data_IF_469842490686
#
_entry.id   IF_469842490686
#
_cell.length_a   1.000
_cell.length_b   1.000
_cell.length_c   1.000
_cell.angle_alpha   90.00
_cell.angle_beta   90.00
_cell.angle_gamma   90.00
#
_symmetry.space_group_name_H-M   'P 1'
#
loop_
_entity.id
_entity.type
_entity.pdbx_description
1 polymer ?
#
# COMPACT_ATOMS: atom_id res chain seq x y z
N UNK A 1 -12.26 6.49 -19.41
CA UNK A 1 -11.46 6.71 -18.36
C UNK A 1 -9.81 6.09 -18.02
N UNK A 2 -9.58 6.72 -16.43
CA UNK A 2 -8.16 6.10 -16.90
C UNK A 2 -8.15 4.82 -16.19
N UNK A 3 -9.00 3.57 -16.18
CA UNK A 3 -9.14 2.57 -15.54
C UNK A 3 -9.32 1.90 -17.16
N UNK A 4 -9.70 2.31 -18.08
CA UNK A 4 -9.64 1.83 -19.66
C UNK A 4 -8.41 1.73 -19.80
N UNK A 5 -7.47 2.93 -19.96
CA UNK A 5 -6.06 3.00 -19.74
C UNK A 5 -5.29 2.02 -19.16
N UNK A 6 -5.74 2.00 -17.77
CA UNK A 6 -4.75 0.98 -17.21
C UNK A 6 -4.89 -0.61 -18.19
N UNK A 7 -6.21 -0.90 -18.03
CA UNK A 7 -6.04 -2.23 -18.56
C UNK A 7 -5.88 -2.39 -19.85
N UNK A 8 -6.17 -1.74 -21.09
CA UNK A 8 -5.63 -1.21 -22.41
C UNK A 8 -3.95 -1.52 -22.40
N UNK A 9 -3.75 -0.49 -21.28
CA UNK A 9 -1.94 0.12 -21.71
C UNK A 9 -0.88 -0.75 -20.63
N UNK A 10 -1.49 -0.25 -19.89
CA UNK A 10 -0.51 -0.79 -18.58
C UNK A 10 -0.20 -2.27 -17.81
N UNK A 11 -1.65 -2.76 -17.39
CA UNK A 11 -1.64 -4.38 -17.37
C UNK A 11 -0.66 -5.50 -18.79
N UNK A 12 -0.87 -5.07 -19.30
CA UNK A 12 0.11 -5.82 -20.49
C UNK A 12 1.31 -5.58 -20.79
N UNK A 13 1.47 -4.17 -20.17
CA UNK A 13 3.26 -4.05 -19.82
C UNK A 13 3.87 -4.63 -18.44
N UNK A 14 2.89 -4.41 -17.90
CA UNK A 14 3.46 -5.11 -16.70
C UNK A 14 3.72 -7.00 -16.39
N UNK A 15 2.54 -7.06 -17.18
CA UNK A 15 3.01 -8.66 -17.15
C UNK A 15 3.88 -9.14 -18.08
N UNK A 16 4.05 -8.38 -19.47
CA UNK A 16 5.53 -8.25 -20.32
C UNK A 16 6.81 -7.75 -19.24
N UNK A 17 7.02 -7.76 -18.78
CA UNK A 17 7.89 -7.17 -17.62
C UNK A 17 8.31 -8.56 -17.10
N UNK A 18 6.91 -9.18 -16.20
CA UNK A 18 6.64 -10.23 -15.78
C UNK A 18 7.43 -11.29 -16.27
N UNK A 19 7.02 -12.09 -17.24
CA UNK A 19 7.42 -12.29 -18.41
C UNK A 19 8.95 -12.35 -18.70
N UNK A 20 9.97 -11.30 -18.53
CA UNK A 20 11.20 -10.75 -19.26
C UNK A 20 11.74 -10.81 -17.46
N UNK A 21 11.47 -11.01 -16.23
CA UNK A 21 11.95 -11.37 -15.04
C UNK A 21 12.39 -12.52 -14.78
N UNK A 22 11.29 -13.32 -15.59
CA UNK A 22 11.02 -15.25 -14.84
C UNK A 22 12.67 -15.62 -16.29
N UNK A 23 12.77 -15.22 -17.24
CA UNK A 23 13.18 -15.34 -18.49
C UNK A 23 14.80 -14.50 -18.20
N UNK A 24 14.98 -13.48 -17.72
CA UNK A 24 16.06 -12.79 -16.73
C UNK A 24 16.87 -14.05 -15.88
N UNK A 25 15.98 -14.50 -15.07
CA UNK A 25 16.26 -15.48 -14.10
C UNK A 25 16.63 -17.30 -14.34
N UNK A 26 15.98 -17.35 -15.40
CA UNK A 26 16.75 -19.02 -16.13
C UNK A 26 18.03 -19.42 -15.56
N UNK A 27 18.85 -18.33 -15.44
CA UNK A 27 20.16 -19.33 -15.27
C UNK A 27 20.34 -19.52 -13.49
N UNK A 28 19.41 -18.23 -12.85
CA UNK A 28 19.31 -18.71 -11.00
C UNK A 28 18.47 -20.01 -11.08
N UNK A 29 17.43 -20.12 -11.74
CA UNK A 29 16.76 -21.11 -11.62
C UNK A 29 17.40 -22.61 -12.15
N UNK A 30 18.09 -22.61 -13.03
CA UNK A 30 18.77 -23.74 -13.37
C UNK A 30 20.18 -24.10 -12.25
N UNK A 31 20.66 -23.33 -11.52
CA UNK A 31 21.53 -23.30 -10.62
C UNK A 31 20.76 -23.57 -9.51
N UNK A 32 19.76 -23.11 -9.06
CA UNK A 32 19.40 -24.02 -7.66
C UNK A 32 18.52 -24.84 -7.90
N UNK A 33 18.37 -25.14 -8.75
CA UNK A 33 16.72 -26.63 -9.39
C UNK A 33 16.92 -27.16 -10.69
N UNK A 34 18.29 -27.32 -11.34
CA UNK A 34 18.46 -27.78 -12.60
C UNK A 34 17.66 -27.34 -13.70
N UNK A 35 17.92 -28.49 -14.69
CA UNK A 35 16.61 -28.69 -15.60
C UNK A 35 15.52 -28.52 -14.86
N UNK A 36 14.91 -29.00 -14.04
CA UNK A 36 12.97 -29.08 -13.74
C UNK A 36 13.38 -27.45 -13.79
N UNK A 37 13.64 -26.27 -13.18
CA UNK A 37 13.89 -25.12 -12.78
C UNK A 37 13.37 -24.61 -14.05
N UNK A 38 14.67 -24.63 -15.21
CA UNK A 38 14.21 -23.91 -16.66
C UNK A 38 13.04 -24.17 -16.98
N UNK A 39 12.72 -25.96 -16.98
CA UNK A 39 11.07 -26.17 -17.63
C UNK A 39 9.80 -25.66 -16.70
N UNK A 40 9.50 -25.60 -15.35
CA UNK A 40 9.10 -24.43 -14.75
C UNK A 40 9.00 -23.26 -14.95
N UNK A 41 10.12 -22.73 -15.31
CA UNK A 41 9.72 -20.88 -15.78
C UNK A 41 9.57 -21.00 -17.10
N UNK A 42 9.65 -21.97 -18.09
CA UNK A 42 8.74 -22.17 -19.53
C UNK A 42 7.75 -22.13 -19.50
N UNK A 43 6.78 -23.22 -18.43
CA UNK A 43 5.56 -23.48 -17.77
C UNK A 43 4.72 -22.21 -17.66
N UNK A 44 5.55 -21.62 -17.30
CA UNK A 44 5.04 -20.05 -16.08
C UNK A 44 5.06 -19.31 -17.21
N UNK A 45 5.95 -19.11 -17.87
CA UNK A 45 5.94 -18.30 -18.84
C UNK A 45 5.28 -18.17 -19.92
N UNK A 46 4.69 -19.88 -20.35
CA UNK A 46 3.22 -19.80 -21.20
C UNK A 46 2.47 -19.67 -20.38
N UNK A 47 2.04 -19.71 -19.65
CA UNK A 47 0.69 -19.37 -18.75
C UNK A 47 0.32 -17.91 -18.69
N UNK A 48 1.41 -17.40 -18.70
CA UNK A 48 1.58 -16.03 -18.36
C UNK A 48 1.63 -14.80 -19.72
N UNK A 49 2.43 -15.70 -20.71
CA UNK A 49 1.72 -15.00 -22.33
C UNK A 49 0.09 -15.24 -22.60
N UNK A 50 -0.43 -16.50 -22.13
CA UNK A 50 -1.71 -16.95 -22.61
C UNK A 50 -2.88 -16.29 -21.33
N UNK A 51 -2.12 -15.49 -20.60
CA UNK A 51 -3.10 -14.36 -19.35
C UNK A 51 -3.09 -13.25 -20.18
N UNK A 52 -2.01 -12.80 -20.46
CA UNK A 52 -1.74 -11.20 -21.66
C UNK A 52 -2.69 -11.49 -22.84
N UNK A 53 -2.43 -12.76 -23.46
CA UNK A 53 -3.49 -12.43 -24.68
C UNK A 53 -5.01 -12.80 -24.15
N UNK A 54 -5.25 -13.40 -23.32
CA UNK A 54 -6.67 -13.28 -22.51
C UNK A 54 -6.97 -11.70 -22.27
N UNK A 55 -6.61 -11.34 -21.33
CA UNK A 55 -6.41 -9.40 -21.33
C UNK A 55 -6.73 -8.70 -22.68
N UNK A 56 -5.82 -8.50 -23.48
CA UNK A 56 -5.68 -8.32 -24.82
C UNK A 56 -6.74 -8.16 -25.25
N UNK A 57 -7.23 -9.88 -25.56
CA UNK A 57 -8.42 -9.86 -26.63
C UNK A 57 -10.30 -9.90 -25.90
N UNK A 58 -9.92 -9.11 -24.54
CA UNK A 58 -11.25 -9.58 -23.71
C UNK A 58 -11.84 -10.49 -23.43
N UNK A 59 -11.03 -11.83 -23.46
CA UNK A 59 -11.53 -13.37 -22.96
C UNK A 59 -12.45 -13.09 -21.66
N UNK A 60 -13.08 -13.39 -21.65
CA UNK A 60 -14.36 -13.77 -20.18
C UNK A 60 -13.08 -14.66 -19.21
N UNK A 61 -13.33 -14.00 -18.11
CA UNK A 61 -12.50 -14.43 -16.74
C UNK A 61 -12.90 -15.67 -16.40
N UNK A 62 -12.18 -16.06 -16.16
CA UNK A 62 -12.10 -17.81 -15.87
C UNK A 62 -11.62 -18.27 -14.49
N UNK A 63 -12.37 -19.25 -13.90
CA UNK A 63 -12.71 -19.87 -12.40
C UNK A 63 -10.61 -19.61 -12.16
N UNK A 64 -10.67 -19.88 -10.87
CA UNK A 64 -9.08 -20.00 -10.35
C UNK A 64 -8.89 -21.77 -10.39
N UNK A 65 -8.46 -22.72 -10.86
CA UNK A 65 -7.93 -23.83 -10.62
C UNK A 65 -6.96 -24.57 -10.09
N UNK A 66 -6.06 -23.63 -9.47
CA UNK A 66 -5.13 -23.93 -8.72
C UNK A 66 -5.97 -24.29 -7.29
N UNK A 67 -5.15 -24.54 -6.10
CA UNK A 67 -4.67 -25.26 -4.76
C UNK A 67 -4.86 -24.24 -3.64
N UNK A 68 -4.47 -23.04 -3.85
CA UNK A 68 -4.35 -22.20 -2.92
C UNK A 68 -5.79 -21.99 -2.05
N UNK A 69 -5.82 -21.49 -0.62
CA UNK A 69 -6.27 -21.46 0.08
C UNK A 69 -7.84 -20.25 -0.17
N UNK A 70 -7.45 -19.86 -1.57
CA UNK A 70 -7.94 -18.27 -1.19
C UNK A 70 -8.67 -18.68 -2.36
N UNK A 71 -8.58 -19.86 -3.53
CA UNK A 71 -9.44 -19.97 -5.13
C UNK A 71 -11.09 -20.21 -4.63
N UNK A 72 -11.37 -21.12 -3.25
CA UNK A 72 -13.02 -21.09 -3.20
C UNK A 72 -13.22 -19.49 -3.74
N UNK A 73 -13.07 -18.68 -2.41
CA UNK A 73 -13.26 -17.18 -2.19
C UNK A 73 -13.39 -16.16 -3.56
N UNK A 74 -12.45 -16.61 -4.76
CA UNK A 74 -12.43 -15.99 -5.69
C UNK A 74 -13.54 -16.39 -6.77
N UNK A 75 -13.46 -17.72 -6.89
CA UNK A 75 -14.16 -18.24 -7.81
C UNK A 75 -15.81 -18.10 -7.12
N UNK A 76 -15.96 -18.02 -5.74
CA UNK A 76 -17.72 -17.36 -5.52
C UNK A 76 -17.63 -15.98 -5.83
N UNK A 77 -16.53 -14.77 -5.71
CA UNK A 77 -16.60 -13.87 -6.46
C UNK A 77 -16.57 -13.70 -7.86
N UNK A 78 -16.23 -14.43 -8.61
CA UNK A 78 -16.89 -14.43 -9.90
C UNK A 78 -18.34 -14.89 -10.38
N UNK A 79 -18.78 -15.79 -9.66
CA UNK A 79 -20.02 -16.26 -10.05
C UNK A 79 -21.16 -14.97 -9.00
N UNK A 80 -20.62 -13.95 -8.25
CA UNK A 80 -21.63 -12.78 -7.75
C UNK A 80 -21.56 -12.13 -9.01
N UNK A 81 -20.36 -11.62 -9.41
CA UNK A 81 -19.81 -10.90 -10.44
C UNK A 81 -21.08 -11.34 -11.89
N UNK A 82 -21.06 -12.57 -11.95
CA UNK A 82 -22.04 -13.08 -12.99
C UNK A 82 -23.28 -12.80 -13.14
N UNK A 83 -23.56 -12.98 -11.41
CA UNK A 83 -25.16 -12.85 -11.47
C UNK A 83 -25.84 -11.59 -10.92
N UNK A 84 -25.11 -10.36 -11.14
CA UNK A 84 -24.69 -8.90 -11.32
C UNK A 84 -26.36 -8.67 -12.04
N UNK A 85 -27.38 -8.23 -12.01
CA UNK A 85 -28.45 -7.39 -12.57
C UNK A 85 -28.23 -6.81 -14.10
N UNK A 86 -26.98 -6.07 -14.19
CA UNK A 86 -26.49 -5.08 -15.14
C UNK A 86 -25.42 -5.85 -15.70
N UNK A 87 -25.32 -7.24 -15.89
CA UNK A 87 -24.10 -7.66 -16.38
C UNK A 87 -24.38 -8.36 -17.89
N UNK A 88 -23.51 -7.39 -19.47
CA UNK A 88 -24.12 -7.41 -20.59
C UNK A 88 -23.14 -8.96 -21.13
N UNK A 89 -22.95 -9.97 -20.11
CA UNK A 89 -22.64 -10.78 -20.71
C UNK A 89 -21.58 -11.41 -19.54
N UNK A 90 -20.74 -12.28 -20.13
CA UNK A 90 -19.76 -13.28 -18.82
C UNK A 90 -18.90 -12.49 -18.35
N UNK A 91 -18.41 -11.97 -17.76
CA UNK A 91 -17.24 -11.05 -16.84
C UNK A 91 -16.22 -10.80 -17.89
N UNK A 92 -15.68 -9.88 -18.11
CA UNK A 92 -14.43 -9.75 -19.08
C UNK A 92 -13.77 -8.71 -18.51
N UNK A 93 -12.11 -9.01 -19.21
CA UNK A 93 -11.04 -7.31 -19.04
C UNK A 93 -12.04 -6.63 -19.29
N UNK A 94 -12.53 -5.65 -19.79
CA UNK A 94 -12.98 -4.41 -20.10
C UNK A 94 -14.65 -3.92 -19.79
N UNK A 95 -14.91 -4.88 -19.30
CA UNK A 95 -16.70 -5.26 -18.79
C UNK A 95 -16.94 -5.12 -17.20
N UNK A 96 -15.67 -5.57 -16.60
CA UNK A 96 -16.32 -5.87 -15.26
C UNK A 96 -15.26 -5.09 -14.29
N UNK A 97 -15.68 -4.57 -13.25
CA UNK A 97 -15.08 -3.64 -12.64
C UNK A 97 -14.21 -3.79 -12.31
N UNK A 98 -13.04 -2.23 -12.41
CA UNK A 98 -11.72 -2.50 -12.60
C UNK A 98 -10.92 -3.03 -11.63
N UNK A 99 -11.41 -2.68 -9.94
CA UNK A 99 -10.77 -3.27 -9.06
C UNK A 99 -10.79 -4.49 -9.32
N UNK A 100 -11.73 -5.29 -9.62
CA UNK A 100 -11.54 -6.78 -9.71
C UNK A 100 -10.57 -6.69 -10.83
N UNK A 101 -10.16 -6.97 -12.06
CA UNK A 101 -10.00 -7.57 -12.87
C UNK A 101 -8.52 -6.98 -12.61
N UNK A 102 -7.78 -6.39 -12.30
CA UNK A 102 -6.87 -5.63 -11.62
C UNK A 102 -6.24 -6.69 -10.73
N UNK A 103 -6.85 -6.88 -9.30
CA UNK A 103 -6.94 -7.94 -8.16
C UNK A 103 -6.69 -9.01 -9.36
N UNK A 104 -7.30 -9.38 -9.64
CA UNK A 104 -7.79 -10.96 -11.35
C UNK A 104 -6.36 -11.12 -12.01
N UNK A 105 -5.89 -10.29 -12.19
CA UNK A 105 -4.45 -10.24 -12.68
C UNK A 105 -3.54 -10.74 -12.07
N UNK A 106 -3.07 -10.23 -10.72
CA UNK A 106 -2.24 -10.53 -9.30
C UNK A 106 -2.37 -11.60 -9.18
N UNK A 107 -4.01 -11.98 -9.16
CA UNK A 107 -3.75 -13.20 -8.27
C UNK A 107 -3.47 -14.84 -9.36
N UNK A 108 -3.99 -14.17 -10.79
CA UNK A 108 -3.04 -15.28 -12.22
C UNK A 108 -2.13 -15.48 -12.25
N UNK A 109 -1.34 -13.54 -11.57
CA UNK A 109 0.75 -14.36 -12.06
C UNK A 109 0.72 -15.12 -10.56
N UNK A 110 0.36 -14.74 -9.37
CA UNK A 110 0.89 -15.54 -8.70
C UNK A 110 0.37 -17.33 -8.55
N UNK A 111 -0.87 -17.64 -9.59
CA UNK A 111 -1.39 -18.89 -9.90
C UNK A 111 -0.05 -19.87 -10.20
N UNK A 112 -0.13 -18.72 -11.58
CA UNK A 112 1.17 -19.37 -12.60
C UNK A 112 2.04 -19.71 -11.81
N UNK A 113 2.84 -19.13 -10.84
CA UNK A 113 4.25 -19.55 -10.15
C UNK A 113 3.64 -20.81 -9.31
N UNK A 114 2.49 -20.91 -8.40
CA UNK A 114 2.38 -22.05 -7.40
C UNK A 114 2.02 -23.32 -8.05
N UNK A 115 1.64 -23.13 -9.17
CA UNK A 115 1.53 -24.37 -10.42
C UNK A 115 2.50 -25.20 -10.92
N UNK A 116 3.60 -24.31 -10.57
CA UNK A 116 5.01 -24.56 -11.36
C UNK A 116 5.94 -24.49 -10.50
N UNK A 117 5.79 -26.06 -9.76
CA UNK A 117 7.55 -26.03 -8.67
C UNK A 117 8.04 -26.45 -9.49
N UNK A 118 9.56 -26.34 -9.64
CA UNK A 118 10.15 -25.81 -8.23
C UNK A 118 10.05 -24.16 -7.46
N UNK A 119 10.04 -23.49 -8.62
CA UNK A 119 9.80 -21.43 -8.14
C UNK A 119 8.36 -21.17 -7.72
N UNK A 120 7.73 -22.13 -7.27
CA UNK A 120 6.52 -21.51 -6.84
C UNK A 120 6.34 -20.45 -5.66
N UNK A 121 7.43 -20.48 -5.09
CA UNK A 121 7.75 -19.42 -4.36
C UNK A 121 8.76 -18.01 -5.00
N UNK A 122 8.72 -18.30 -5.91
CA UNK A 122 9.67 -16.63 -6.75
C UNK A 122 8.35 -15.68 -6.68
N UNK A 123 9.26 -14.54 -6.27
CA UNK A 123 8.18 -13.14 -6.31
C UNK A 123 8.89 -12.75 -7.31
N UNK A 124 7.85 -12.40 -8.60
CA UNK A 124 8.55 -11.72 -9.90
C UNK A 124 8.60 -10.23 -9.67
N UNK A 125 8.51 -9.56 -8.20
CA UNK A 125 8.43 -8.13 -8.18
C UNK A 125 9.23 -8.20 -7.21
N UNK A 126 10.19 -8.79 -6.75
CA UNK A 126 11.14 -8.82 -5.63
C UNK A 126 12.86 -7.39 -6.32
N UNK A 127 12.89 -8.36 -7.51
CA UNK A 127 13.75 -7.64 -8.30
C UNK A 127 13.69 -5.98 -7.81
N UNK A 128 12.35 -5.47 -8.82
CA UNK A 128 12.25 -4.27 -8.69
C UNK A 128 11.72 -3.41 -7.42
N UNK A 129 11.14 -4.12 -6.16
CA UNK A 129 11.12 -3.31 -4.98
C UNK A 129 12.48 -3.42 -3.88
N UNK A 130 13.85 -4.33 -4.46
CA UNK A 130 14.80 -4.10 -3.82
C UNK A 130 15.57 -2.74 -4.64
N UNK A 131 15.54 -2.99 -5.93
CA UNK A 131 16.22 -1.94 -6.82
C UNK A 131 15.84 -0.22 -6.03
N UNK A 132 14.20 -0.12 -5.80
CA UNK A 132 13.86 1.16 -5.32
C UNK A 132 14.45 1.31 -3.99
N UNK A 133 14.64 0.31 -3.21
CA UNK A 133 15.40 0.39 -1.78
C UNK A 133 16.19 1.37 -2.19
N UNK A 134 17.24 0.19 -2.99
CA UNK A 134 18.96 1.00 -2.65
C UNK A 134 19.21 2.41 -3.67
N UNK A 135 18.29 2.85 -4.77
CA UNK A 135 17.52 4.00 -5.65
C UNK A 135 17.46 5.00 -4.21
N UNK A 136 16.94 5.06 -3.41
CA UNK A 136 16.25 5.59 -2.39
C UNK A 136 17.31 6.23 -1.46
N UNK A 137 18.45 5.09 -1.32
CA UNK A 137 19.37 5.02 0.01
C UNK A 137 19.42 6.79 0.43
N UNK A 138 20.01 7.79 -0.28
CA UNK A 138 20.08 9.05 -0.02
C UNK A 138 18.92 9.62 0.84
N UNK A 139 18.00 9.30 0.33
CA UNK A 139 16.79 9.47 0.96
C UNK A 139 16.26 9.32 2.41
N UNK A 140 16.76 7.74 2.35
CA UNK A 140 16.77 6.88 3.90
C UNK A 140 17.49 7.13 4.71
N UNK A 141 18.62 7.84 4.35
CA UNK A 141 19.75 8.49 5.63
C UNK A 141 18.98 9.70 6.07
N UNK A 142 18.57 10.20 4.74
CA UNK A 142 18.47 11.34 5.34
C UNK A 142 17.29 11.47 6.70
N UNK A 143 16.15 10.51 5.93
CA UNK A 143 14.87 10.54 7.36
C UNK A 143 15.78 10.23 8.40
N UNK A 144 16.17 8.94 8.58
CA UNK A 144 16.50 8.04 9.81
C UNK A 144 18.05 9.00 10.08
N UNK A 145 18.11 9.94 9.72
CA UNK A 145 19.57 10.78 10.34
C UNK A 145 18.46 12.02 11.04
N UNK A 146 17.09 12.21 10.07
CA UNK A 146 16.31 13.01 11.25
C UNK A 146 15.74 13.03 12.13
N UNK A 147 15.15 11.38 11.80
CA UNK A 147 14.36 10.61 13.16
C UNK A 147 15.74 10.51 14.39
N UNK A 148 16.72 10.28 14.36
CA UNK A 148 17.59 9.68 15.32
C UNK A 148 17.85 10.96 16.15
N UNK A 149 18.15 12.66 14.97
CA UNK A 149 17.99 12.99 15.96
C UNK A 149 16.98 13.73 16.76
N UNK A 150 15.91 13.60 15.94
CA UNK A 150 14.99 13.57 17.26
C UNK A 150 14.56 13.03 18.10
N UNK A 151 14.71 11.72 18.31
CA UNK A 151 14.89 10.81 19.49
C UNK A 151 16.00 11.24 20.59
N UNK A 152 16.54 12.35 20.40
CA UNK A 152 17.43 12.69 21.08
C UNK A 152 16.86 13.49 22.34
N UNK A 153 15.87 14.56 22.01
CA UNK A 153 15.39 15.26 22.23
C UNK A 153 13.86 15.04 22.68
N UNK A 154 13.19 14.13 22.29
CA UNK A 154 11.88 13.81 21.99
C UNK A 154 11.11 13.96 23.49
N UNK A 155 11.64 13.64 24.92
CA UNK A 155 11.21 13.70 25.55
C UNK A 155 11.64 15.38 26.41
N UNK A 156 12.06 15.84 25.56
CA UNK A 156 12.18 17.18 26.27
C UNK A 156 11.26 18.03 25.37
N UNK A 157 10.01 17.78 24.20
CA UNK A 157 9.25 18.03 23.36
C UNK A 157 7.81 18.62 23.86
N UNK A 158 7.28 20.35 23.78
CA UNK A 158 6.02 20.18 24.52
C UNK A 158 5.09 19.91 23.37
N UNK A 159 3.39 19.97 24.22
CA UNK A 159 3.18 18.98 22.91
C UNK A 159 3.23 19.78 21.51
N UNK A 160 3.06 21.02 21.82
CA UNK A 160 2.72 21.65 20.08
C UNK A 160 4.01 21.27 19.26
N UNK A 161 5.14 21.13 19.82
CA UNK A 161 6.41 20.76 19.40
C UNK A 161 5.83 19.03 18.51
N UNK A 162 5.40 18.12 19.72
CA UNK A 162 5.12 17.05 19.42
C UNK A 162 3.86 17.08 18.28
N UNK A 163 2.87 17.97 18.02
CA UNK A 163 2.12 17.98 16.95
C UNK A 163 2.54 18.51 16.08
N UNK A 164 3.25 18.95 15.59
CA UNK A 164 4.19 19.48 14.84
C UNK A 164 5.31 18.33 14.04
N UNK A 165 5.71 17.98 14.51
CA UNK A 165 6.73 16.62 14.26
C UNK A 165 6.06 15.16 13.87
N UNK A 166 4.83 15.11 14.37
CA UNK A 166 3.66 13.96 13.68
C UNK A 166 2.99 14.60 12.44
N UNK A 167 2.56 15.82 12.20
CA UNK A 167 1.73 16.39 10.95
C UNK A 167 3.29 16.30 10.02
N UNK A 168 4.28 15.95 10.26
CA UNK A 168 5.63 16.44 9.37
C UNK A 168 5.87 14.86 9.02
N UNK A 169 5.66 13.87 9.80
CA UNK A 169 6.16 12.45 9.89
C UNK A 169 4.51 12.17 9.05
N UNK A 170 3.50 12.28 9.04
CA UNK A 170 2.47 11.99 8.57
C UNK A 170 2.65 12.51 6.99
N UNK A 171 3.14 14.15 6.64
CA UNK A 171 3.51 14.34 5.05
C UNK A 171 4.50 13.37 4.77
N UNK A 172 5.50 13.12 5.43
CA UNK A 172 6.43 12.01 4.38
C UNK A 172 6.11 10.92 4.31
N UNK A 173 5.32 10.10 4.88
CA UNK A 173 4.40 9.17 4.78
C UNK A 173 3.33 9.31 3.89
N UNK A 174 2.68 10.22 3.48
CA UNK A 174 1.71 10.45 2.94
C UNK A 174 2.50 10.76 1.20
N UNK A 175 3.86 11.35 0.87
CA UNK A 175 4.61 11.31 -0.17
C UNK A 175 5.78 10.55 -0.34
N UNK A 176 5.53 9.42 0.65
CA UNK A 176 6.97 8.61 0.52
C UNK A 176 7.71 8.35 -1.26
N UNK A 177 6.41 8.12 -1.84
CA UNK A 177 6.76 7.93 -3.73
C UNK A 177 7.17 9.17 -3.92
N UNK A 178 7.09 9.98 -3.92
CA UNK A 178 7.34 10.97 -4.56
C UNK A 178 8.69 12.06 -3.81
N UNK A 179 9.08 12.03 -2.67
CA UNK A 179 10.06 12.49 -1.65
C UNK A 179 10.97 11.22 -2.56
N UNK A 180 10.86 10.04 -2.63
CA UNK A 180 11.74 9.26 -3.37
C UNK A 180 12.24 10.32 -4.39
N UNK A 181 11.41 10.11 -5.59
CA UNK A 181 11.63 10.63 -7.11
C UNK A 181 12.53 12.15 -6.96
N UNK A 182 11.71 12.93 -6.34
CA UNK A 182 12.44 14.05 -5.82
C UNK A 182 13.90 14.25 -5.67
N UNK A 183 14.15 13.38 -5.21
CA UNK A 183 16.13 13.05 -4.79
C UNK A 183 16.78 12.60 -6.04
N UNK A 184 15.63 11.40 -6.50
CA UNK A 184 16.20 10.38 -8.06
C UNK A 184 16.19 11.51 -9.02
N UNK A 185 15.41 11.82 -9.62
CA UNK A 185 15.44 12.80 -10.51
C UNK A 185 16.59 13.91 -10.71
N UNK A 186 16.85 13.77 -11.35
CA UNK A 186 18.31 14.33 -11.28
C UNK A 186 18.16 15.81 -12.35
N UNK A 187 17.02 16.23 -12.08
CA UNK A 187 17.00 17.80 -12.71
C UNK A 187 18.02 18.76 -11.85
N UNK A 188 18.27 19.70 -12.55
CA UNK A 188 20.26 19.90 -12.37
C UNK A 188 19.66 21.21 -11.86
N UNK A 189 19.12 21.19 -10.17
CA UNK A 189 19.15 22.15 -8.94
C UNK A 189 19.96 22.04 -8.33
N UNK A 190 20.96 23.01 -8.13
CA UNK A 190 21.71 22.65 -7.00
C UNK A 190 21.76 22.78 -5.73
N UNK A 191 20.47 22.42 -5.05
CA UNK A 191 20.08 21.74 -3.88
C UNK A 191 19.21 20.37 -4.16
N UNK A 192 19.80 19.15 -3.72
CA UNK A 192 18.89 18.13 -3.24
C UNK A 192 18.72 18.28 -1.93
N UNK A 193 17.40 19.11 -1.89
CA UNK A 193 16.85 18.94 -0.65
C UNK A 193 16.60 17.72 0.19
N UNK A 194 16.48 17.11 1.37
CA UNK A 194 15.99 16.75 1.92
C UNK A 194 14.58 16.82 1.92
N UNK A 195 14.31 15.19 1.95
CA UNK A 195 12.47 14.64 2.26
C UNK A 195 11.69 15.70 3.05
N UNK A 196 12.41 16.13 3.68
CA UNK A 196 11.27 17.16 4.74
C UNK A 196 11.72 18.84 4.81
N UNK A 197 12.35 18.90 3.66
CA UNK A 197 12.71 20.35 3.09
C UNK A 197 11.58 20.49 2.11
N UNK A 198 11.33 19.32 1.45
CA UNK A 198 9.98 19.97 -0.36
C UNK A 198 8.31 19.80 0.96
N UNK A 199 8.32 19.37 1.93
CA UNK A 199 7.48 19.21 2.34
C UNK A 199 6.40 20.53 2.62
N UNK A 200 7.12 21.70 2.87
CA UNK A 200 6.17 23.00 2.90
C UNK A 200 5.70 23.37 1.36
N UNK A 201 6.26 23.38 -0.05
CA UNK A 201 5.96 23.21 -1.45
C UNK A 201 4.89 21.90 -1.67
N UNK A 202 4.64 21.31 -0.82
CA UNK A 202 3.87 19.83 -0.89
C UNK A 202 2.53 20.35 -0.36
N UNK A 203 2.53 20.90 0.58
CA UNK A 203 1.31 21.17 1.50
C UNK A 203 0.21 21.67 0.50
N UNK A 204 0.15 22.48 -0.14
CA UNK A 204 -0.86 23.42 -1.10
C UNK A 204 -1.07 22.09 -2.04
N UNK A 205 -0.55 21.02 -1.67
CA UNK A 205 -1.41 19.53 -3.24
C UNK A 205 -2.29 18.62 -2.35
N UNK A 206 -2.25 18.88 -1.13
CA UNK A 206 -2.88 18.43 0.11
C UNK A 206 -4.60 18.77 0.06
N UNK A 207 -4.97 18.32 -0.67
CA UNK A 207 -6.57 18.87 -0.81
C UNK A 207 -8.02 18.77 0.29
N UNK A 208 -7.37 17.78 0.83
CA UNK A 208 -8.12 17.47 1.99
C UNK A 208 -7.05 17.09 3.14
N UNK A 209 -7.17 17.77 4.22
CA UNK A 209 -6.45 17.55 5.36
C UNK A 209 -6.82 17.73 6.72
N UNK A 210 -6.92 16.12 6.94
CA UNK A 210 -7.58 15.98 8.40
C UNK A 210 -6.74 15.32 9.62
N UNK A 211 -5.10 16.21 9.19
CA UNK A 211 -4.16 15.35 9.66
C UNK A 211 -4.32 15.89 11.64
N UNK A 212 -4.89 17.01 11.77
CA UNK A 212 -5.07 17.39 12.85
C UNK A 212 -6.72 16.86 13.85
N UNK A 213 -6.91 15.94 13.01
CA UNK A 213 -7.78 15.02 13.28
C UNK A 213 -7.52 13.54 14.52
N UNK A 214 -6.30 13.23 13.51
CA UNK A 214 -5.12 12.18 13.71
C UNK A 214 -4.60 12.56 15.18
N UNK A 215 -3.96 14.07 15.02
CA UNK A 215 -3.16 14.38 16.29
C UNK A 215 -3.94 14.35 17.35
N UNK A 216 -5.65 15.07 17.22
CA UNK A 216 -6.01 15.21 18.01
C UNK A 216 -6.82 13.62 19.14
N UNK A 217 -7.30 12.91 18.32
CA UNK A 217 -7.64 11.42 18.38
C UNK A 217 -6.22 10.72 19.09
N UNK A 218 -5.26 10.89 18.39
CA UNK A 218 -3.98 10.33 19.65
C UNK A 218 -3.73 11.06 20.90
N UNK A 219 -3.63 11.88 21.09
CA UNK A 219 -3.55 13.08 22.12
C UNK A 219 -4.63 12.71 23.12
N UNK A 220 -5.39 12.24 22.78
CA UNK A 220 -6.77 12.11 23.78
C UNK A 220 -6.73 10.48 24.18
N UNK A 221 -6.78 9.71 23.16
CA UNK A 221 -6.27 8.19 24.07
C UNK A 221 -4.76 8.35 24.60
N UNK A 222 -4.03 8.54 24.28
CA UNK A 222 -2.92 9.51 24.96
C UNK A 222 -3.79 9.99 26.67
N UNK A 223 -4.14 10.33 26.84
CA UNK A 223 -4.52 11.30 28.12
C UNK A 223 -5.53 10.63 28.86
N UNK A 224 -6.54 9.54 28.10
CA UNK A 224 -7.32 8.37 28.38
C UNK A 224 -6.97 7.15 28.54
N UNK A 225 -5.77 6.92 28.78
CA UNK A 225 -4.38 5.50 29.24
C UNK A 225 -4.77 5.52 30.35
N UNK A 226 -5.15 4.02 30.85
CA UNK A 226 -5.51 3.47 31.83
C UNK A 226 -4.21 2.41 32.23
N UNK A 227 -3.78 1.50 33.59
CA UNK A 227 -3.12 0.84 33.41
C UNK A 227 -3.67 -0.74 32.35
N UNK A 228 -5.32 -0.62 31.85
CA UNK A 228 -5.65 -1.58 31.32
C UNK A 228 -6.21 -0.80 29.86
N UNK A 229 -5.49 -0.02 29.44
CA UNK A 229 -6.42 0.33 27.57
C UNK A 229 -4.76 0.87 27.43
N UNK A 230 -4.12 0.11 26.58
CA UNK A 230 -3.36 0.69 25.42
C UNK A 230 -3.69 1.23 23.93
N UNK A 231 -2.92 2.40 23.66
CA UNK A 231 -3.14 2.54 22.35
C UNK A 231 -2.45 2.07 21.46
N UNK A 232 -3.61 1.61 21.06
CA UNK A 232 -3.26 0.73 19.34
C UNK A 232 -2.97 1.29 18.08
N UNK A 233 -2.46 1.37 17.09
CA UNK A 233 -1.82 1.43 15.49
C UNK A 233 -2.07 1.01 14.88
N UNK A 234 -3.13 0.79 13.89
CA UNK A 234 -2.63 -0.38 12.59
C UNK A 234 -2.38 0.61 11.24
N UNK A 235 -1.32 0.25 10.95
CA UNK A 235 -1.07 0.62 9.11
C UNK A 235 -1.24 0.06 8.47
N UNK A 236 -2.20 0.00 7.68
CA UNK A 236 -2.58 -1.21 6.31
C UNK A 236 -1.19 -0.48 4.77
N UNK A 237 -0.65 -1.51 4.76
CA UNK A 237 0.78 -1.36 4.66
C UNK A 237 0.54 -0.31 2.13
N UNK A 238 0.74 -0.17 1.85
CA UNK A 238 0.68 0.09 0.43
C UNK A 238 2.35 -0.38 0.19
N UNK A 239 3.34 0.28 -0.60
CA UNK A 239 4.57 0.15 -0.86
C UNK A 239 5.52 -0.48 -0.08
N UNK A 240 6.77 -1.25 -0.74
CA UNK A 240 7.85 -1.58 -0.11
C UNK A 240 8.59 -0.36 -0.65
N UNK A 241 9.54 -0.71 0.00
CA UNK A 241 11.44 0.76 -0.58
C UNK A 241 10.86 1.94 0.66
N UNK A 242 11.30 3.22 -0.22
CA UNK A 242 11.07 4.32 0.55
C UNK A 242 9.68 4.61 1.78
N UNK A 243 8.67 4.04 1.06
CA UNK A 243 7.53 4.58 1.30
C UNK A 243 7.71 3.62 2.54
N UNK A 244 7.39 2.81 2.64
CA UNK A 244 7.90 1.67 3.73
C UNK A 244 8.78 1.84 4.84
N UNK A 245 10.00 2.59 4.68
CA UNK A 245 10.67 2.96 5.36
C UNK A 245 9.63 4.20 6.26
N UNK A 246 9.34 5.20 5.20
CA UNK A 246 8.63 6.50 6.46
C UNK A 246 7.08 5.76 6.89
N UNK A 247 6.72 4.50 6.46
CA UNK A 247 5.74 4.17 7.60
C UNK A 247 6.30 3.14 9.03
N UNK A 248 7.90 2.57 8.81
CA UNK A 248 8.55 2.81 9.63
C UNK A 248 8.25 3.47 11.14
N UNK A 249 9.24 4.80 10.21
CA UNK A 249 9.91 5.91 10.57
C UNK A 249 8.63 6.58 11.53
N UNK A 250 7.54 6.95 10.81
CA UNK A 250 6.37 7.20 11.96
C UNK A 250 5.88 6.08 13.17
N UNK A 251 5.67 5.20 12.38
CA UNK A 251 5.29 4.00 13.37
C UNK A 251 6.32 4.37 14.84
N UNK A 252 7.90 4.56 14.82
CA UNK A 252 8.44 4.51 16.08
C UNK A 252 8.56 5.75 16.75
N UNK A 253 8.50 6.98 15.85
CA UNK A 253 7.96 7.82 16.39
C UNK A 253 6.53 8.05 17.31
N UNK A 254 5.61 7.00 16.77
CA UNK A 254 4.23 6.76 17.51
C UNK A 254 4.70 6.32 18.72
N UNK A 255 5.39 5.34 19.05
CA UNK A 255 5.96 4.68 20.02
C UNK A 255 6.83 5.39 21.08
N UNK A 256 7.59 6.13 20.81
CA UNK A 256 8.62 6.97 21.07
C UNK A 256 8.14 8.72 21.96
N UNK A 257 7.32 8.91 21.00
CA UNK A 257 6.70 10.11 21.75
C UNK A 257 5.61 9.57 22.57
N UNK A 258 5.48 8.69 22.84
CA UNK A 258 4.13 7.73 24.00
C UNK A 258 2.88 7.98 23.24
N UNK A 259 2.16 8.19 21.74
CA UNK A 259 1.11 8.18 21.57
C UNK A 259 0.71 7.03 21.06
N UNK A 260 1.61 5.77 20.81
CA UNK A 260 0.99 4.60 20.74
C UNK A 260 1.87 4.06 21.59
N UNK A 261 1.43 2.68 22.44
CA UNK A 261 1.81 1.87 22.75
C UNK A 261 2.39 -0.05 21.87
N UNK A 262 1.60 0.25 20.93
CA UNK A 262 1.70 -0.88 20.28
C UNK A 262 1.34 -0.35 18.52
N UNK A 263 2.06 -1.09 17.87
CA UNK A 263 1.76 -0.56 16.41
C UNK A 263 1.71 -2.17 15.51
N UNK A 264 0.79 -1.97 14.77
CA UNK A 264 0.43 -3.16 14.07
C UNK A 264 0.44 -3.04 12.43
N UNK A 265 1.51 -3.57 11.74
CA UNK A 265 1.71 -3.68 10.27
C UNK A 265 0.33 -4.33 10.10
N UNK A 266 0.09 -4.37 8.21
CA UNK A 266 -1.11 -5.44 7.63
C UNK A 266 -0.15 -5.27 6.27
N UNK A 267 0.66 -5.96 6.06
CA UNK A 267 0.84 -6.50 4.28
C UNK A 267 0.18 -7.76 3.88
N UNK A 268 0.57 -7.96 2.36
CA UNK A 268 0.09 -8.34 1.50
C UNK A 268 0.52 -10.31 1.90
N UNK A 269 -0.54 -10.92 1.19
CA UNK A 269 -0.45 -12.38 1.67
C UNK A 269 0.84 -12.93 0.81
N UNK A 270 0.11 -11.92 -0.77
CA UNK A 270 1.05 -12.68 -1.98
C UNK A 270 1.84 -11.29 -2.47
N UNK A 271 2.98 -11.46 -3.73
CA UNK A 271 3.18 -10.67 -4.03
C UNK A 271 2.41 -9.64 -5.15
N UNK A 272 2.13 -8.22 -4.86
CA UNK A 272 0.86 -7.59 -5.03
C UNK A 272 1.32 -6.20 -5.88
N UNK A 273 -0.06 -6.11 -6.77
CA UNK A 273 0.69 -4.53 -7.34
C UNK A 273 1.74 -4.01 -7.43
N UNK A 274 2.53 -4.73 -8.01
CA UNK A 274 4.21 -4.78 -8.24
C UNK A 274 4.70 -4.85 -6.63
N UNK A 275 4.96 -3.55 -6.48
CA UNK A 275 5.54 -3.11 -5.10
C UNK A 275 5.08 -2.72 -3.72
N UNK A 276 3.35 -3.73 -3.78
CA UNK A 276 3.37 -3.74 -2.41
C UNK A 276 4.14 -4.87 -0.87
N UNK A 277 4.04 -4.14 -0.01
CA UNK A 277 4.76 -4.62 0.52
C UNK A 277 4.28 -6.36 1.70
N UNK A 278 5.02 -7.31 1.22
CA UNK A 278 4.82 -8.48 1.91
C UNK A 278 5.36 -8.93 3.34
N UNK A 279 5.52 -9.76 3.69
CA UNK A 279 6.16 -10.13 4.87
C UNK A 279 7.71 -10.20 4.10
N UNK A 280 7.62 -10.47 3.57
CA UNK A 280 9.56 -11.13 3.21
C UNK A 280 9.83 -9.68 2.94
N UNK A 281 9.49 -8.57 2.01
CA UNK A 281 9.55 -7.49 1.83
C UNK A 281 9.79 -6.25 3.38
N UNK A 282 8.82 -6.40 4.28
CA UNK A 282 9.22 -6.20 5.44
C UNK A 282 10.67 -6.45 6.64
N UNK A 283 10.07 -8.02 6.54
CA UNK A 283 11.85 -8.31 7.37
C UNK A 283 13.01 -8.07 6.16
N UNK A 284 13.10 -8.08 5.11
CA UNK A 284 14.14 -7.33 4.16
C UNK A 284 14.55 -6.04 4.65
N UNK A 285 13.73 -5.16 4.42
CA UNK A 285 13.83 -3.96 4.60
C UNK A 285 14.74 -3.79 6.31
N UNK A 286 13.97 -3.88 6.53
CA UNK A 286 14.59 -4.45 8.67
C UNK A 286 16.00 -4.17 8.62
N UNK A 287 16.26 -5.72 8.30
CA UNK A 287 17.50 -6.49 7.71
C UNK A 287 18.65 -5.37 6.98
N UNK A 288 18.23 -5.12 5.93
CA UNK A 288 18.81 -4.08 5.16
C UNK A 288 19.76 -2.75 6.31
N UNK A 289 18.35 -2.11 6.75
CA UNK A 289 18.67 -0.80 7.49
C UNK A 289 19.67 -1.48 8.43
N UNK A 290 19.39 -2.34 9.58
CA UNK A 290 20.19 -2.54 10.84
C UNK A 290 21.70 -3.23 10.27
N UNK A 291 21.88 -4.44 9.03
CA UNK A 291 23.19 -4.09 8.43
C UNK A 291 23.94 -3.13 7.55
N UNK A 292 23.17 -2.07 7.23
CA UNK A 292 23.76 -0.83 6.73
C UNK A 292 24.94 -0.05 7.59
N UNK A 293 26.15 -0.07 7.04
CA UNK A 293 27.24 0.82 7.20
C UNK A 293 26.94 2.35 7.48
N UNK A 294 25.61 2.85 7.33
CA UNK A 294 25.53 4.18 8.03
C UNK A 294 24.91 3.87 9.40
N UNK A 295 25.23 5.11 9.95
CA UNK A 295 25.36 5.15 11.76
C UNK A 295 23.61 4.82 11.95
N UNK A 296 22.82 5.97 11.77
CA UNK A 296 21.29 6.41 12.20
C UNK A 296 20.82 4.93 11.25
N UNK A 297 20.76 4.53 10.04
CA UNK A 297 20.21 4.17 8.94
C UNK A 297 20.34 2.25 10.21
N UNK A 298 21.95 1.96 10.82
CA UNK A 298 21.70 0.83 11.41
C UNK A 298 21.21 1.19 12.82
N UNK A 299 20.85 1.94 13.32
CA UNK A 299 20.63 2.27 14.57
C UNK A 299 18.96 1.93 14.18
N UNK A 300 18.60 2.30 13.47
CA UNK A 300 16.92 2.50 12.91
C UNK A 300 16.60 1.09 13.04
N UNK A 301 17.75 -0.04 12.17
CA UNK A 301 16.69 -1.20 11.83
C UNK A 301 17.08 -2.30 12.95
N UNK A 302 18.12 -1.98 14.16
CA UNK A 302 18.36 -2.42 15.07
C UNK A 302 16.87 -2.36 15.91
N UNK A 303 16.52 -0.65 16.10
CA UNK A 303 15.73 -0.33 17.30
C UNK A 303 14.40 -1.04 16.87
N UNK A 304 13.74 -1.02 15.60
CA UNK A 304 12.88 -1.66 14.52
C UNK A 304 12.57 -3.35 15.06
N UNK A 305 14.00 -3.98 14.53
CA UNK A 305 14.17 -5.19 15.11
C UNK A 305 13.81 -5.31 16.46
N UNK A 306 14.16 -4.95 17.47
CA UNK A 306 13.85 -4.80 18.68
C UNK A 306 12.67 -4.56 19.18
N UNK A 307 11.75 -3.76 18.70
CA UNK A 307 10.34 -3.45 18.60
C UNK A 307 9.42 -4.71 17.92
N UNK A 308 9.76 -5.58 16.84
CA UNK A 308 9.29 -7.02 16.73
C UNK A 308 9.62 -7.78 17.98
N UNK A 309 10.89 -7.90 18.57
CA UNK A 309 11.09 -8.74 19.35
C UNK A 309 9.93 -8.70 20.85
N UNK A 310 9.98 -7.54 20.83
CA UNK A 310 9.20 -6.71 22.45
C UNK A 310 7.34 -7.06 22.12
N UNK A 311 6.71 -7.36 20.89
CA UNK A 311 6.05 -7.65 20.87
C UNK A 311 4.95 -6.04 20.58
N UNK A 312 6.07 -4.79 20.68
CA UNK A 312 5.36 -3.31 20.17
C UNK A 312 5.02 -3.12 19.13
N UNK A 313 6.24 -3.89 17.96
CA UNK A 313 5.67 -3.83 16.94
C UNK A 313 5.12 -5.13 16.54
N UNK A 314 3.76 -5.60 15.11
CA UNK A 314 3.26 -6.54 14.88
C UNK A 314 3.12 -6.42 13.70
N UNK A 315 3.89 -7.33 12.61
CA UNK A 315 3.34 -7.36 11.56
C UNK A 315 2.71 -9.01 11.13
N UNK A 316 1.29 -8.37 10.76
CA UNK A 316 -0.08 -9.49 9.96
C UNK A 316 0.12 -8.96 8.85
N UNK A 317 -0.14 -10.61 8.00
CA UNK A 317 -0.70 -10.77 6.62
C UNK A 317 -2.18 -11.32 7.07
N UNK A 318 -3.33 -11.01 5.77
CA UNK A 318 -4.67 -11.80 5.90
C UNK A 318 -5.02 -11.99 4.58
N UNK A 319 -5.22 -12.44 3.91
CA UNK A 319 -5.87 -13.12 2.68
C UNK A 319 -6.79 -12.34 2.38
N UNK A 320 -7.41 -11.86 3.10
CA UNK A 320 -8.62 -10.41 2.63
C UNK A 320 -7.88 -9.17 1.74
N UNK A 321 -6.59 -8.99 1.96
CA UNK A 321 -5.90 -7.87 1.87
C UNK A 321 -5.75 -7.99 -0.24
N UNK A 322 -5.31 -8.84 0.08
CA UNK A 322 -5.35 -9.37 -1.63
C UNK A 322 -6.58 -10.44 -2.17
N UNK A 323 -7.62 -10.46 -1.88
CA UNK A 323 -9.02 -10.26 -2.41
C UNK A 323 -9.50 -9.32 -2.95
N UNK A 324 -10.09 -9.91 -4.13
CA UNK A 324 -11.00 -8.20 -5.13
C UNK A 324 -12.10 -7.52 -4.22
N UNK A 325 -12.31 -8.69 -3.00
CA UNK A 325 -13.32 -7.42 -2.19
C UNK A 325 -13.21 -6.12 -1.75
N UNK A 326 -14.25 -4.83 -2.02
CA UNK A 326 -14.10 -3.51 -1.17
C UNK A 326 -14.29 -3.94 0.40
N UNK A 327 -13.84 -2.99 1.41
CA UNK A 327 -13.73 -3.62 2.45
C UNK A 327 -14.99 -3.68 3.69
N UNK A 328 -15.96 -2.41 2.76
CA UNK A 328 -16.98 -2.68 2.73
C UNK A 328 -17.99 -4.36 3.20
N UNK A 329 -16.97 -5.25 2.61
CA UNK A 329 -17.86 -6.70 2.66
C UNK A 329 -17.02 -7.52 3.59
N UNK A 330 -16.03 -6.42 4.37
CA UNK A 330 -14.81 -7.82 5.05
C UNK A 330 -15.59 -8.03 6.61
N UNK A 331 -16.51 -7.25 7.05
CA UNK A 331 -16.91 -8.06 8.35
C UNK A 331 -18.28 -8.89 7.53
N UNK A 332 -18.12 -9.49 6.42
CA UNK A 332 -18.74 -10.93 5.92
C UNK A 332 -17.73 -11.59 5.63
N UNK A 333 -16.52 -11.05 5.17
CA UNK A 333 -16.19 -12.47 4.45
C UNK A 333 -14.97 -12.58 5.47
N UNK A 334 -14.68 -11.76 5.62
CA UNK A 334 -12.99 -12.21 6.91
C UNK A 334 -13.34 -10.92 8.24
N UNK A 335 -14.69 -11.80 9.02
CA UNK A 335 -15.36 -11.67 10.19
C UNK A 335 -14.13 -11.29 11.51
N UNK A 336 -13.53 -12.62 11.28
CA UNK A 336 -12.06 -12.37 12.38
C UNK A 336 -10.99 -11.24 12.19
N UNK A 337 -10.45 -10.61 11.34
CA UNK A 337 -10.20 -9.78 10.65
C UNK A 337 -10.78 -8.51 10.53
N UNK A 338 -12.11 -7.93 11.05
CA UNK A 338 -12.53 -7.29 10.77
C UNK A 338 -12.82 -6.73 13.07
N UNK A 339 -12.90 -7.61 13.18
CA UNK A 339 -13.10 -8.24 14.72
C UNK A 339 -11.36 -7.41 15.41
N UNK A 340 -10.64 -8.00 14.62
CA UNK A 340 -9.19 -7.53 15.22
C UNK A 340 -8.69 -6.14 14.87
N UNK A 341 -9.40 -5.37 13.79
CA UNK A 341 -9.30 -4.17 13.19
C UNK A 341 -10.01 -3.19 14.50
N UNK A 342 -11.42 -3.41 14.92
CA UNK A 342 -11.91 -3.19 15.84
C UNK A 342 -11.26 -2.73 17.06
N UNK A 343 -10.42 -3.68 17.61
CA UNK A 343 -9.74 -3.01 18.69
C UNK A 343 -8.32 -1.88 18.42
N UNK A 344 -8.35 -1.71 17.85
CA UNK A 344 -7.38 -0.26 16.90
C UNK A 344 -8.02 1.10 17.70
N UNK A 345 -7.21 1.92 17.98
CA UNK A 345 -7.50 3.42 18.40
C UNK A 345 -7.60 3.79 16.72
N UNK A 346 -6.56 3.94 15.99
CA UNK A 346 -6.62 4.13 14.94
C UNK A 346 -6.13 3.13 13.90
N UNK A 347 -7.04 3.16 12.59
CA UNK A 347 -6.03 2.54 11.48
C UNK A 347 -5.62 4.28 10.58
N UNK A 348 -4.51 3.26 9.88
CA UNK A 348 -3.71 4.10 8.72
C UNK A 348 -3.73 3.29 7.50
N UNK A 349 -4.42 4.06 6.58
CA UNK A 349 -4.33 3.26 5.66
C UNK A 349 -3.74 4.00 4.17
N UNK A 350 -2.88 3.17 3.89
CA UNK A 350 -1.39 3.89 2.71
C UNK A 350 -2.32 3.68 1.73
N UNK A 351 -1.68 4.68 0.40
CA UNK A 351 -1.99 4.13 -1.11
C UNK A 351 -3.19 4.71 -1.62
N UNK A 352 -3.21 4.43 -2.84
CA UNK A 352 -4.13 4.49 -3.78
C UNK A 352 -5.08 3.40 -3.29
N UNK A 353 -4.84 2.46 -3.64
CA UNK A 353 -5.21 0.57 -3.97
C UNK A 353 -6.02 0.68 -2.23
N UNK A 354 -5.93 0.93 -1.51
CA UNK A 354 -6.69 1.18 -0.07
C UNK A 354 -7.42 2.18 -0.13
N UNK A 355 -7.35 3.14 -0.62
CA UNK A 355 -8.17 4.00 -0.58
C UNK A 355 -9.51 3.66 -1.82
N UNK A 356 -8.93 3.39 -3.13
CA UNK A 356 -10.21 2.42 -3.98
C UNK A 356 -10.96 1.79 -3.01
N UNK A 357 -9.90 0.87 -2.08
CA UNK A 357 -10.96 -0.25 -0.93
C UNK A 357 -11.66 -0.04 -0.69
N UNK A 358 -11.40 1.44 0.09
CA UNK A 358 -12.63 1.89 1.44
C UNK A 358 -13.44 2.27 0.70
N UNK A 359 -13.60 2.62 -0.72
CA UNK A 359 -14.49 3.75 -1.42
C UNK A 359 -15.23 2.90 -2.31
N UNK A 360 -14.76 1.48 -2.41
CA UNK A 360 -15.75 0.48 -3.53
C UNK A 360 -15.05 0.58 -5.16
N UNK A 361 -13.98 1.39 -5.25
CA UNK A 361 -13.41 1.94 -6.36
C UNK A 361 -15.08 2.35 -7.44
N UNK A 362 -15.82 3.03 -6.81
CA UNK A 362 -17.00 3.67 -7.45
C UNK A 362 -16.97 5.17 -8.15
N UNK A 363 -17.79 5.76 -9.02
CA UNK A 363 -17.83 6.60 -9.88
C UNK A 363 -19.19 7.74 -8.41
N UNK A 364 -18.14 7.95 -7.31
CA UNK A 364 -18.86 8.92 -6.24
C UNK A 364 -18.94 10.64 -6.64
N UNK A 365 -19.78 11.22 -6.62
CA UNK A 365 -20.05 12.15 -6.75
C UNK A 365 -18.56 12.76 -5.76
N UNK A 366 -18.04 14.19 -5.91
CA UNK A 366 -16.77 14.35 -5.28
C UNK A 366 -17.17 15.04 -4.03
N UNK A 367 -18.18 15.63 -3.86
CA UNK A 367 -19.10 15.59 -2.14
C UNK A 367 -19.72 14.88 -1.43
N UNK A 368 -19.71 13.80 -1.94
CA UNK A 368 -20.24 12.37 -1.42
C UNK A 368 -19.54 12.42 0.15
N UNK A 369 -19.96 12.66 1.27
CA UNK A 369 -18.95 12.54 3.01
C UNK A 369 -18.32 11.38 2.40
N UNK A 370 -17.15 11.02 2.76
CA UNK A 370 -16.52 10.24 3.35
C UNK A 370 -16.69 8.83 3.97
N UNK A 371 -17.48 9.32 4.99
CA UNK A 371 -18.55 8.14 5.79
C UNK A 371 -18.95 7.39 4.94
N UNK A 372 -19.62 8.19 4.07
CA UNK A 372 -20.96 7.56 3.42
C UNK A 372 -20.39 6.56 2.52
N UNK A 373 -19.10 6.80 1.82
CA UNK A 373 -18.45 6.33 0.91
C UNK A 373 -17.66 5.09 1.23
N UNK A 374 -17.21 5.13 2.49
CA UNK A 374 -16.45 3.66 3.21
C UNK A 374 -17.59 2.86 3.47
N UNK A 375 -19.13 2.69 2.92
CA UNK A 375 -20.17 1.84 3.14
C UNK A 375 -20.42 0.93 4.36
N UNK A 376 -20.56 1.24 5.19
CA UNK A 376 -20.52 0.05 6.81
C UNK A 376 -19.16 -0.33 7.31
N UNK A 377 -18.04 0.14 6.27
CA UNK A 377 -16.77 -0.01 6.82
C UNK A 377 -16.40 0.90 8.07
N UNK A 378 -16.48 0.96 9.18
CA UNK A 378 -16.21 1.45 10.08
C UNK A 378 -16.00 0.39 11.33
N UNK A 379 -14.82 -0.32 11.30
CA UNK A 379 -14.24 -0.83 12.57
C UNK A 379 -13.88 -0.23 13.55
N UNK A 380 -12.86 0.79 13.85
CA UNK A 380 -12.62 2.08 14.29
C UNK A 380 -12.18 3.66 13.61
N UNK A 381 -12.02 4.27 14.65
CA UNK A 381 -11.08 5.98 13.98
C UNK A 381 -10.22 5.25 12.62
N UNK A 382 -10.63 5.75 11.41
CA UNK A 382 -9.04 5.47 10.40
C UNK A 382 -8.89 6.93 9.36
N UNK A 383 -8.01 6.89 8.90
CA UNK A 383 -7.08 7.92 8.36
C UNK A 383 -6.79 7.66 6.62
N UNK A 384 -7.28 7.91 5.84
CA UNK A 384 -6.57 7.75 4.10
C UNK A 384 -5.33 8.37 4.18
N UNK A 385 -4.08 8.11 3.99
CA UNK A 385 -3.07 8.59 3.74
C UNK A 385 -2.82 8.43 2.22
N UNK A 386 -3.45 9.11 1.45
CA UNK A 386 -3.47 8.42 -0.04
C UNK A 386 -3.11 9.77 -1.39
N UNK A 387 -2.10 9.71 -1.67
CA UNK A 387 -1.36 10.10 -3.49
C UNK A 387 -2.47 9.75 -4.46
N UNK A 388 -3.09 10.61 -5.01
CA UNK A 388 -4.04 10.19 -6.00
C UNK A 388 -3.83 9.50 -7.49
N UNK A 389 -3.78 8.57 -7.55
CA UNK A 389 -3.36 7.66 -8.87
C UNK A 389 -4.28 7.08 -9.44
N UNK A 390 -6.06 7.51 -9.17
CA UNK A 390 -7.40 6.72 -9.94
C UNK A 390 -9.20 7.51 -9.69
N UNK A 391 -9.46 7.54 -10.69
CA UNK A 391 -10.82 7.82 -11.05
C UNK A 391 -11.14 8.47 -9.77
N UNK A 392 -11.08 7.88 -9.06
CA UNK A 392 -12.30 7.99 -7.29
C UNK A 392 -11.92 9.33 -6.75
N UNK A 393 -12.87 10.10 -6.36
CA UNK A 393 -12.11 10.65 -4.77
C UNK A 393 -13.51 11.62 -4.03
N UNK A 394 -13.83 11.75 -3.21
CA UNK A 394 -15.12 12.18 -2.10
C UNK A 394 -14.88 13.29 -0.84
N UNK A 395 -15.31 13.97 -0.24
CA UNK A 395 -15.42 14.77 0.55
C UNK A 395 -14.99 15.81 0.11
N UNK A 396 -14.83 16.49 -0.97
CA UNK A 396 -14.34 17.45 -1.48
C UNK A 396 -15.49 18.36 -0.77
N UNK A 397 -14.94 19.68 -1.05
CA UNK A 397 -15.69 21.02 -0.71
C UNK A 397 -16.56 20.85 -2.02
N UNK A 398 -17.65 21.84 -2.22
CA UNK A 398 -18.35 21.43 -3.61
C UNK A 398 -17.68 22.76 -3.98
N UNK A 399 -17.42 22.70 -5.69
CA UNK A 399 -16.64 22.93 -6.65
C UNK A 399 -15.60 22.78 -6.56
N UNK A 400 -14.64 22.27 -5.42
CA UNK A 400 -13.34 21.91 -5.37
C UNK A 400 -12.94 21.10 -6.32
N UNK A 401 -13.54 19.87 -6.84
CA UNK A 401 -13.01 18.88 -7.73
C UNK A 401 -13.25 19.58 -9.09
N UNK A 402 -13.89 19.82 -9.41
CA UNK A 402 -14.30 21.09 -10.66
C UNK A 402 -13.97 21.87 -10.99
N UNK A 403 -13.47 22.49 -10.34
CA UNK A 403 -12.21 23.65 -10.54
C UNK A 403 -10.84 23.00 -11.02
N UNK A 404 -10.37 22.37 -10.28
CA UNK A 404 -9.20 21.59 -10.33
C UNK A 404 -8.81 20.61 -11.79
N UNK A 405 -9.95 20.21 -11.80
CA UNK A 405 -10.70 19.41 -13.02
C UNK A 405 -10.28 20.15 -14.45
N UNK A 406 -10.92 21.27 -14.33
CA UNK A 406 -10.86 22.81 -15.45
C UNK A 406 -9.29 22.96 -15.82
N UNK A 407 -8.25 22.88 -14.63
CA UNK A 407 -7.35 23.41 -14.75
C UNK A 407 -6.27 22.42 -15.43
N UNK A 408 -6.32 21.13 -14.80
CA UNK A 408 -5.69 19.99 -14.74
C UNK A 408 -6.46 18.67 -14.76
N UNK A 409 -6.86 18.23 -16.43
CA UNK A 409 -8.05 17.50 -16.65
C UNK A 409 -7.35 16.02 -15.85
N UNK A 410 -5.97 15.92 -15.44
CA UNK A 410 -5.36 14.59 -14.94
C UNK A 410 -5.23 14.20 -13.73
N UNK A 411 -6.10 15.52 -12.63
CA UNK A 411 -5.41 15.40 -11.43
C UNK A 411 -5.28 14.26 -10.06
N UNK A 412 -6.48 13.79 -10.87
CA UNK A 412 -6.70 12.58 -9.58
C UNK A 412 -6.08 11.28 -10.47
N UNK A 413 -4.85 10.92 -11.24
CA UNK A 413 -4.36 9.77 -11.49
C UNK A 413 -2.65 10.56 -12.08
N UNK A 414 -2.54 12.03 -12.07
CA UNK A 414 -1.00 12.56 -11.93
C UNK A 414 -0.10 11.72 -10.78
N UNK A 415 -0.37 11.65 -9.75
CA UNK A 415 -0.21 11.18 -8.49
C UNK A 415 0.13 12.66 -7.74
N UNK A 416 0.22 14.28 -8.52
CA UNK A 416 0.38 15.51 -7.89
C UNK A 416 -0.29 15.57 -7.04
N UNK A 417 -1.41 15.18 -6.98
CA UNK A 417 -2.39 15.87 -5.23
C UNK A 417 -2.16 14.53 -4.25
N UNK A 418 -2.73 14.65 -3.22
CA UNK A 418 -2.68 14.31 -1.85
C UNK A 418 -4.05 14.10 -0.54
N UNK A 419 -4.57 12.97 -0.19
CA UNK A 419 -5.19 13.68 0.65
C UNK A 419 -4.97 13.23 2.10
N UNK A 420 -5.29 13.35 3.25
CA UNK A 420 -5.23 12.84 4.67
C UNK A 420 -6.67 13.05 5.22
N UNK A 421 -7.57 11.61 4.66
CA UNK A 421 -8.55 12.04 5.04
C UNK A 421 -9.06 11.07 6.27
N UNK A 422 -9.69 11.63 7.28
CA UNK A 422 -10.47 10.60 8.51
C UNK A 422 -11.70 10.91 8.77
N UNK A 423 -11.84 9.31 9.01
CA UNK A 423 -13.39 9.05 9.43
C UNK A 423 -13.19 8.49 10.86
N UNK A 424 -13.63 9.10 11.98
CA UNK A 424 -14.16 8.22 13.24
C UNK A 424 -16.09 7.88 13.35
N UNK A 425 -16.47 6.87 12.73
CA UNK A 425 -17.71 6.45 12.68
C UNK A 425 -18.51 7.14 13.95
N UNK A 426 -19.86 7.58 13.31
CA UNK A 426 -20.44 8.54 14.28
C UNK A 426 -20.99 7.69 15.89
#
# INVERSE_FOLDING_TARGET
>A
SFAYFTIKDRLPQILTRVIDTLHRHKNEFFEEHGEKGVEAEKRAISFLSKLRNELQTDKPVTPLEDELPDAALWNQYLDYQRNLPNGNGEPSWFQSPWLYVECYMYRRIHAALAQNPPINNFDVFKEGKAQNFFESQEAVIALCTYFQELLKNIKDLDEKQLQEELLKLLQVSLWGNKCDLSFSAGEDSSQKSSPLQSLENMLPYIIVNDMEKVWSLLVNAKKDRTERSNVRVDIILDNAGFELVSDLVLADFLLSSKLADEVYFHGKSIPWYVSDTTKHDFNWTIKQLGSANHMWMSRCGINWEGNLKKGVWVFRDHMFWTLPHDFSSMSEVAPDLYAELQKSNLLLFKGDLNYRKLTGDRKWEYSVPFHQALNKFHPAPLCSLRTLKSDTQVGLKPGQGEQIQASEPEWMVSGKYGVVQFDAGL
#
